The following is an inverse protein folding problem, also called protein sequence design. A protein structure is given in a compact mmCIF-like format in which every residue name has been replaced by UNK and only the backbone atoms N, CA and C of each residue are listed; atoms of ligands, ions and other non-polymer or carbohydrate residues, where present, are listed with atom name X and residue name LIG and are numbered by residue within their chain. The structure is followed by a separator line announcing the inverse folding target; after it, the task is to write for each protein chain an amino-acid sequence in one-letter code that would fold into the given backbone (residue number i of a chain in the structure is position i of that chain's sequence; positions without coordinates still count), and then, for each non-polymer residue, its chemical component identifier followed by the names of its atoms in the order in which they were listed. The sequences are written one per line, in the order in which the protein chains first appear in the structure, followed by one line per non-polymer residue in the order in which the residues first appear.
data_IF_862637910744
#
_entry.id   IF_862637910744
#
_cell.length_a   1.000
_cell.length_b   1.000
_cell.length_c   1.000
_cell.angle_alpha   90.00
_cell.angle_beta   90.00
_cell.angle_gamma   90.00
#
_symmetry.space_group_name_H-M   'P 1'
#
loop_
_entity.id
_entity.type
_entity.pdbx_description
1 polymer ?
#
# COMPACT_ATOMS: atom_id res chain seq x y z
N UNK A 1 -2.88 -35.09 -17.44
CA UNK A 1 -3.34 -35.47 -16.20
C UNK A 1 -4.51 -33.80 -16.27
N UNK A 2 -5.86 -34.32 -16.25
CA UNK A 2 -6.61 -33.31 -15.91
C UNK A 2 -6.92 -33.15 -14.42
N UNK A 3 -7.15 -31.58 -13.90
CA UNK A 3 -7.14 -31.64 -12.59
C UNK A 3 -8.78 -31.85 -12.45
N UNK A 4 -9.35 -32.35 -11.08
CA UNK A 4 -11.01 -32.23 -11.25
C UNK A 4 -10.97 -30.88 -10.67
N UNK A 5 -12.50 -30.97 -10.59
CA UNK A 5 -13.17 -29.33 -10.41
C UNK A 5 -12.92 -28.53 -8.83
N UNK A 6 -13.02 -29.40 -8.26
CA UNK A 6 -12.65 -28.52 -6.70
C UNK A 6 -10.60 -28.53 -6.98
N UNK A 7 -10.22 -28.80 -7.50
CA UNK A 7 -8.75 -28.67 -7.45
C UNK A 7 -8.58 -27.13 -8.24
N UNK A 8 -9.24 -27.28 -9.54
CA UNK A 8 -9.47 -25.84 -10.10
C UNK A 8 -10.15 -24.68 -9.08
N UNK A 9 -11.23 -25.12 -8.14
CA UNK A 9 -11.52 -24.17 -7.82
C UNK A 9 -10.60 -23.48 -6.75
N UNK A 10 -9.75 -24.14 -5.98
CA UNK A 10 -9.00 -23.89 -5.05
C UNK A 10 -7.84 -23.41 -5.85
N UNK A 11 -7.06 -23.78 -7.26
CA UNK A 11 -6.47 -22.95 -7.71
C UNK A 11 -6.45 -21.43 -8.21
N UNK A 12 -8.12 -21.36 -8.30
CA UNK A 12 -8.82 -20.16 -9.04
C UNK A 12 -8.47 -19.18 -7.82
N UNK A 13 -8.91 -19.63 -6.54
CA UNK A 13 -9.18 -19.12 -5.36
C UNK A 13 -7.79 -18.62 -4.98
N UNK A 14 -6.91 -19.00 -4.67
CA UNK A 14 -5.60 -19.08 -4.91
C UNK A 14 -4.90 -18.05 -4.96
N UNK A 15 -5.37 -17.77 -6.31
CA UNK A 15 -5.03 -16.95 -7.81
C UNK A 15 -5.48 -15.65 -7.22
N UNK A 16 -6.63 -15.63 -6.61
CA UNK A 16 -7.85 -14.62 -6.45
C UNK A 16 -7.22 -13.54 -5.94
N UNK A 17 -6.88 -14.17 -4.53
CA UNK A 17 -5.96 -13.85 -3.33
C UNK A 17 -4.89 -12.93 -3.78
N UNK A 18 -3.90 -14.20 -4.36
CA UNK A 18 -2.89 -13.04 -4.54
C UNK A 18 -2.81 -12.23 -5.53
N UNK A 19 -3.86 -12.06 -6.65
CA UNK A 19 -3.99 -10.78 -7.26
C UNK A 19 -4.72 -9.71 -6.72
N UNK A 20 -5.48 -9.81 -5.22
CA UNK A 20 -6.06 -8.94 -4.77
C UNK A 20 -5.27 -8.28 -3.54
N UNK A 21 -3.68 -9.13 -3.11
CA UNK A 21 -3.03 -8.77 -2.34
C UNK A 21 -1.94 -7.90 -3.45
N UNK A 22 -1.80 -8.17 -4.72
CA UNK A 22 -0.69 -7.72 -5.45
C UNK A 22 -1.56 -5.98 -5.64
N UNK A 23 -2.99 -6.45 -6.02
CA UNK A 23 -3.38 -4.79 -6.18
C UNK A 23 -3.52 -3.48 -4.89
N UNK A 24 -3.46 -4.81 -3.66
CA UNK A 24 -3.65 -4.11 -2.73
C UNK A 24 -2.36 -2.87 -2.44
N UNK A 25 -1.29 -3.74 -2.41
CA UNK A 25 -0.04 -3.14 -2.42
C UNK A 25 0.49 -2.10 -3.54
N UNK A 26 -0.22 -2.17 -4.80
CA UNK A 26 -0.29 -1.08 -5.69
C UNK A 26 -0.76 0.24 -5.65
N UNK A 27 -1.96 -0.05 -5.00
CA UNK A 27 -2.73 0.91 -4.39
C UNK A 27 -2.15 1.69 -3.30
N UNK A 28 -1.28 0.99 -2.06
CA UNK A 28 -0.42 1.75 -1.22
C UNK A 28 0.42 2.48 -1.38
N UNK A 29 1.05 1.79 -2.57
CA UNK A 29 2.63 2.68 -3.18
C UNK A 29 2.23 3.77 -3.82
N UNK A 30 0.96 3.79 -4.52
CA UNK A 30 0.29 5.02 -5.37
C UNK A 30 0.00 6.07 -4.52
N UNK A 31 -0.63 5.30 -3.27
CA UNK A 31 -0.87 6.30 -2.16
C UNK A 31 0.28 7.71 -1.42
N UNK A 32 1.26 6.57 -1.04
CA UNK A 32 2.56 7.27 -0.77
C UNK A 32 3.13 8.45 -1.69
N UNK A 33 3.35 7.33 -2.64
CA UNK A 33 3.84 8.28 -4.04
C UNK A 33 3.02 9.87 -4.16
N UNK A 34 1.58 9.46 -3.84
CA UNK A 34 0.81 11.16 -3.84
C UNK A 34 0.83 11.59 -2.73
N UNK A 35 0.95 11.47 -1.56
CA UNK A 35 1.60 11.97 -0.46
C UNK A 35 2.47 12.61 -0.33
N UNK A 36 3.40 12.09 -0.82
CA UNK A 36 4.52 12.86 -0.81
C UNK A 36 4.87 13.80 -2.12
N UNK A 37 4.00 13.58 -2.60
CA UNK A 37 4.21 14.54 -3.79
C UNK A 37 3.24 16.00 -3.24
N UNK A 38 2.21 15.76 -2.57
CA UNK A 38 1.49 16.83 -2.13
C UNK A 38 2.28 17.55 -1.03
N UNK A 39 3.48 16.71 -0.70
CA UNK A 39 4.05 17.31 0.78
C UNK A 39 3.85 16.90 2.09
N UNK A 40 2.77 15.69 1.99
CA UNK A 40 2.31 14.94 2.68
C UNK A 40 3.21 13.99 3.63
N UNK A 41 3.20 13.79 4.74
CA UNK A 41 3.71 12.58 5.48
C UNK A 41 3.31 11.24 5.18
N UNK A 42 3.80 10.43 4.44
CA UNK A 42 2.96 8.79 4.40
C UNK A 42 2.85 7.90 5.66
N UNK A 43 3.29 8.63 6.65
CA UNK A 43 3.31 7.84 7.91
C UNK A 43 2.12 8.33 8.65
N UNK A 44 2.03 9.74 9.05
CA UNK A 44 1.09 10.55 9.69
C UNK A 44 0.24 10.97 9.25
N UNK A 45 0.58 11.65 8.06
CA UNK A 45 -0.34 12.27 6.98
C UNK A 45 -0.29 13.91 7.24
N UNK A 46 0.65 14.10 8.05
CA UNK A 46 0.99 15.91 8.26
C UNK A 46 1.59 16.31 6.90
N UNK A 47 1.52 18.06 7.25
CA UNK A 47 2.02 18.70 6.11
C UNK A 47 3.29 19.11 6.48
N UNK A 48 4.54 18.62 5.18
CA UNK A 48 5.92 18.47 5.09
C UNK A 48 6.07 20.18 4.70
N UNK A 49 5.05 20.84 3.84
CA UNK A 49 5.67 21.88 3.17
C UNK A 49 5.67 23.38 4.13
N UNK A 50 4.60 23.13 4.62
CA UNK A 50 4.50 24.01 5.59
C UNK A 50 5.31 24.27 6.72
N UNK A 51 6.45 24.90 6.55
CA UNK A 51 7.95 24.80 7.32
C UNK A 51 7.44 25.20 8.74
N UNK A 52 7.64 24.35 9.60
CA UNK A 52 8.32 24.42 11.31
C UNK A 52 9.10 23.34 12.00
N UNK A 53 9.16 22.06 11.17
CA UNK A 53 9.73 20.80 11.63
C UNK A 53 10.21 20.13 10.45
N UNK A 54 11.39 20.96 10.11
CA UNK A 54 11.98 19.97 8.97
C UNK A 54 13.16 18.81 9.34
N UNK A 55 13.91 19.17 10.64
CA UNK A 55 15.41 17.69 11.06
C UNK A 55 14.34 16.61 11.86
N UNK A 56 13.35 16.31 11.50
CA UNK A 56 13.13 15.09 11.36
C UNK A 56 11.63 14.82 11.51
N UNK A 57 11.65 14.01 10.00
CA UNK A 57 10.46 13.81 9.46
C UNK A 57 9.83 12.42 9.97
N UNK A 58 8.86 12.88 11.00
CA UNK A 58 7.43 12.57 11.48
C UNK A 58 8.25 11.33 12.43
N UNK A 59 9.36 12.02 13.38
CA UNK A 59 10.22 10.97 14.28
C UNK A 59 9.59 11.42 15.55
N UNK A 60 8.43 12.41 15.83
CA UNK A 60 8.01 13.08 17.48
C UNK A 60 6.60 12.84 16.97
N UNK A 61 5.99 11.88 17.11
CA UNK A 61 4.62 11.87 17.96
C UNK A 61 5.01 11.15 19.15
N UNK A 62 4.91 11.83 20.26
CA UNK A 62 5.03 11.18 21.88
C UNK A 62 3.96 11.14 22.27
#
# INVERSE_FOLDING_TARGET
MRFSSHQYAAIRDRKRERAAEAMAAEHAMAAERALSMLGFCTHCGGDILEGEEHDSGCAVMR
#
